data_IF_639736280516
#
_entry.id   IF_639736280516
#
_cell.length_a   1.000
_cell.length_b   1.000
_cell.length_c   1.000
_cell.angle_alpha   90.00
_cell.angle_beta   90.00
_cell.angle_gamma   90.00
#
_symmetry.space_group_name_H-M   'P 1'
#
loop_
_entity.id
_entity.type
_entity.pdbx_description
1 polymer ?
#
# COMPACT_ATOMS: atom_id res chain seq x y z
N UNK A 1 -35.92 -26.50 -13.92
CA UNK A 1 -35.48 -25.59 -14.03
C UNK A 1 -33.87 -26.02 -13.13
N UNK A 2 -32.54 -26.25 -13.10
CA UNK A 2 -31.64 -26.15 -12.81
C UNK A 2 -30.98 -24.69 -12.40
N UNK A 3 -31.05 -24.07 -11.57
CA UNK A 3 -30.33 -22.73 -10.85
C UNK A 3 -29.08 -22.99 -11.39
N UNK A 4 -28.06 -22.16 -11.95
CA UNK A 4 -26.90 -22.23 -11.34
C UNK A 4 -26.52 -21.92 -10.23
N UNK A 5 -25.52 -23.03 -9.99
CA UNK A 5 -24.68 -22.81 -9.11
C UNK A 5 -23.88 -22.20 -9.18
N UNK A 6 -24.41 -20.62 -8.68
CA UNK A 6 -22.66 -19.86 -9.07
C UNK A 6 -21.96 -20.32 -7.69
N UNK A 7 -20.77 -20.78 -8.25
CA UNK A 7 -19.58 -21.25 -7.64
C UNK A 7 -18.82 -20.17 -7.02
N UNK A 8 -19.76 -19.79 -5.72
CA UNK A 8 -19.04 -18.63 -4.90
C UNK A 8 -17.87 -19.32 -3.92
N UNK A 9 -16.20 -18.39 -4.70
CA UNK A 9 -15.40 -18.71 -4.04
C UNK A 9 -15.27 -18.55 -2.59
N UNK A 10 -14.51 -19.41 -1.77
CA UNK A 10 -14.49 -19.03 -0.48
C UNK A 10 -13.96 -17.44 0.14
N UNK A 11 -14.67 -16.39 1.07
CA UNK A 11 -14.29 -15.70 1.06
C UNK A 11 -14.11 -15.52 2.37
N UNK A 12 -12.58 -14.80 2.68
CA UNK A 12 -11.53 -14.37 3.92
C UNK A 12 -11.27 -13.37 3.91
N UNK A 13 -11.62 -12.82 5.04
CA UNK A 13 -11.63 -11.44 5.75
C UNK A 13 -10.43 -11.33 6.14
N UNK A 14 -8.76 -10.38 5.89
CA UNK A 14 -7.71 -10.56 6.95
C UNK A 14 -7.40 -9.15 6.96
N UNK A 15 -7.05 -9.28 8.43
CA UNK A 15 -6.75 -7.70 9.16
C UNK A 15 -5.50 -7.96 9.39
N UNK A 16 -3.97 -6.93 8.92
CA UNK A 16 -2.93 -7.31 8.79
C UNK A 16 -2.29 -6.19 9.60
N UNK A 17 -2.00 -6.84 10.88
CA UNK A 17 -1.10 -6.01 11.73
C UNK A 17 0.24 -6.07 11.44
N UNK A 18 1.33 -5.84 12.32
CA UNK A 18 2.53 -5.49 11.82
C UNK A 18 3.26 -7.07 12.17
N UNK A 19 2.94 -7.47 13.25
CA UNK A 19 3.06 -8.87 13.57
C UNK A 19 2.85 -10.34 13.68
N UNK A 20 1.15 -10.06 13.22
CA UNK A 20 0.32 -10.72 13.05
C UNK A 20 -0.88 -10.27 11.82
N UNK A 21 -1.26 -11.28 11.72
CA UNK A 21 -2.51 -11.52 10.40
C UNK A 21 -3.21 -12.00 10.99
N UNK A 22 -4.85 -11.28 11.48
CA UNK A 22 -5.61 -12.28 11.87
C UNK A 22 -7.18 -12.44 10.57
N UNK A 23 -7.16 -13.70 10.72
CA UNK A 23 -7.64 -14.12 9.52
C UNK A 23 -9.09 -14.77 9.36
N UNK A 24 -9.78 -14.10 9.04
CA UNK A 24 -11.71 -14.90 8.65
C UNK A 24 -11.86 -15.93 7.88
N UNK A 25 -12.43 -16.99 7.72
CA UNK A 25 -12.82 -17.60 6.49
C UNK A 25 -14.09 -18.17 6.82
N UNK A 26 -14.62 -17.13 5.88
CA UNK A 26 -16.31 -17.21 6.24
C UNK A 26 -17.69 -18.31 5.82
N UNK A 27 -16.87 -19.30 5.31
CA UNK A 27 -17.75 -20.41 5.20
C UNK A 27 -17.54 -21.40 6.15
N UNK A 28 -15.89 -21.12 6.76
CA UNK A 28 -16.04 -22.15 8.33
C UNK A 28 -16.36 -21.77 9.51
N UNK A 29 -16.85 -20.63 9.65
CA UNK A 29 -16.92 -19.94 10.67
C UNK A 29 -15.67 -19.48 11.37
N UNK A 30 -14.58 -19.80 10.67
CA UNK A 30 -12.82 -20.01 11.41
C UNK A 30 -12.40 -18.55 11.49
N UNK A 31 -12.05 -18.66 12.88
CA UNK A 31 -10.89 -17.67 13.10
C UNK A 31 -9.56 -17.94 13.71
N UNK A 32 -8.68 -17.58 12.66
CA UNK A 32 -7.51 -18.07 13.07
C UNK A 32 -6.14 -16.86 13.21
N UNK A 33 -5.04 -16.69 13.98
CA UNK A 33 -4.15 -16.17 14.02
C UNK A 33 -3.02 -16.72 13.39
N UNK A 34 -2.17 -15.75 12.39
CA UNK A 34 -1.15 -16.54 12.12
C UNK A 34 0.39 -15.46 12.66
N UNK A 35 1.52 -15.72 12.45
CA UNK A 35 2.53 -14.49 12.36
C UNK A 35 2.92 -13.74 11.18
N UNK A 36 2.89 -12.71 11.11
CA UNK A 36 3.55 -11.70 9.59
C UNK A 36 4.45 -12.29 9.40
N UNK A 37 5.37 -13.08 8.99
CA UNK A 37 6.30 -13.66 8.60
C UNK A 37 5.74 -14.49 6.72
N UNK A 38 6.94 -14.23 6.22
CA UNK A 38 7.25 -15.03 4.81
C UNK A 38 6.84 -16.73 5.38
N UNK A 39 7.21 -17.53 6.36
CA UNK A 39 7.26 -18.48 6.38
C UNK A 39 6.02 -19.66 6.74
N UNK A 40 5.57 -18.43 8.00
CA UNK A 40 4.39 -18.56 8.07
C UNK A 40 2.56 -18.18 7.26
N UNK A 41 2.73 -17.09 6.47
CA UNK A 41 1.75 -17.01 5.36
C UNK A 41 2.13 -17.58 4.11
N UNK A 42 3.05 -18.44 3.91
CA UNK A 42 3.67 -19.36 2.61
C UNK A 42 2.75 -20.70 3.01
N UNK A 43 2.84 -21.27 4.59
CA UNK A 43 2.37 -22.29 4.69
C UNK A 43 0.53 -21.98 5.08
N UNK A 44 0.35 -21.03 5.16
CA UNK A 44 -1.24 -20.95 5.50
C UNK A 44 -1.67 -20.84 3.70
N UNK A 45 -1.01 -19.90 2.88
CA UNK A 45 -1.63 -20.13 1.76
C UNK A 45 -1.49 -21.40 0.92
N UNK A 46 -0.57 -22.39 1.26
CA UNK A 46 -0.58 -24.06 0.56
C UNK A 46 -1.51 -24.85 1.11
N UNK A 47 -2.52 -24.25 2.53
CA UNK A 47 -3.33 -24.58 3.17
C UNK A 47 -4.58 -24.64 2.50
N UNK A 48 -4.56 -23.37 1.64
CA UNK A 48 -5.80 -22.73 0.63
C UNK A 48 -6.14 -23.60 -0.05
N UNK A 49 -8.18 -23.62 -0.77
CA UNK A 49 -7.74 -24.07 -2.19
C UNK A 49 -7.56 -22.66 -3.01
N UNK A 50 -7.12 -23.11 -4.12
CA UNK A 50 -6.84 -22.44 -5.18
C UNK A 50 -7.23 -21.14 -5.72
N UNK A 51 -8.69 -20.98 -5.15
CA UNK A 51 -9.60 -19.99 -5.96
C UNK A 51 -9.99 -19.56 -4.57
N UNK A 52 -9.56 -18.96 -3.74
CA UNK A 52 -9.95 -17.92 -2.46
C UNK A 52 -10.29 -16.24 -3.10
N UNK A 53 -11.39 -15.63 -2.40
CA UNK A 53 -11.56 -14.26 -2.83
C UNK A 53 -11.20 -13.55 -0.77
N UNK A 54 -10.22 -12.92 -1.45
CA UNK A 54 -9.55 -12.62 0.10
C UNK A 54 -9.86 -10.50 0.20
N UNK A 55 -10.48 -10.09 1.23
CA UNK A 55 -10.26 -8.44 1.81
C UNK A 55 -9.24 -8.69 2.50
N UNK A 56 -8.89 -7.70 2.30
CA UNK A 56 -7.47 -7.29 3.25
C UNK A 56 -7.61 -5.49 3.29
N UNK A 57 -7.01 -5.24 4.55
CA UNK A 57 -7.16 -3.84 5.16
C UNK A 57 -6.32 -2.92 4.39
N UNK A 58 -6.19 -1.97 3.78
CA UNK A 58 -4.86 -1.53 3.07
C UNK A 58 -4.14 0.05 3.81
N UNK A 59 -4.47 0.03 5.26
CA UNK A 59 -3.95 0.95 6.01
C UNK A 59 -2.32 1.53 6.09
N UNK A 60 -1.39 0.29 5.95
CA UNK A 60 -0.36 0.88 6.30
C UNK A 60 0.83 -0.04 5.01
N UNK A 61 1.97 -0.60 5.47
CA UNK A 61 2.38 -1.82 4.35
C UNK A 61 2.87 -2.80 4.71
N UNK A 62 2.44 -3.07 5.74
CA UNK A 62 2.82 -4.51 6.38
C UNK A 62 1.68 -5.66 5.45
N UNK A 63 0.69 -5.46 4.82
CA UNK A 63 -0.09 -5.65 3.93
C UNK A 63 0.28 -6.16 2.73
N UNK A 64 1.67 -5.73 2.75
CA UNK A 64 2.12 -5.74 0.63
C UNK A 64 2.60 -6.97 0.62
N UNK A 65 3.60 -7.47 1.60
CA UNK A 65 3.94 -8.89 1.76
C UNK A 65 2.84 -10.10 1.47
N UNK A 66 2.16 -10.03 2.11
CA UNK A 66 0.59 -10.66 2.18
C UNK A 66 -0.36 -11.14 0.89
N UNK A 67 -0.02 -9.67 0.43
CA UNK A 67 -1.18 -9.54 -0.90
C UNK A 67 -0.35 -10.22 -1.98
N UNK A 68 1.39 -9.40 -2.28
CA UNK A 68 1.87 -10.40 -3.11
C UNK A 68 1.58 -11.87 -3.02
N UNK A 69 2.29 -12.61 -1.81
CA UNK A 69 2.06 -13.75 -1.75
C UNK A 69 0.82 -14.52 -2.21
N UNK A 70 -0.13 -14.04 -1.49
CA UNK A 70 -1.68 -14.50 -1.72
C UNK A 70 -2.11 -14.35 -3.69
N UNK A 71 -1.45 -13.06 -4.32
CA UNK A 71 -1.85 -12.98 -5.85
C UNK A 71 -1.09 -14.22 -6.28
N UNK A 72 -0.06 -14.41 -6.14
CA UNK A 72 0.96 -15.62 -6.60
C UNK A 72 0.43 -16.48 -6.41
N UNK A 73 -0.05 -16.73 -5.03
CA UNK A 73 -1.09 -18.41 -5.07
C UNK A 73 -2.12 -18.66 -5.03
N UNK A 74 -3.11 -17.59 -5.83
CA UNK A 74 -3.61 -17.47 -7.02
C UNK A 74 -5.20 -17.13 -6.50
N UNK A 75 -4.88 -16.33 -5.82
CA UNK A 75 -6.06 -16.16 -4.47
C UNK A 75 -6.41 -14.16 -5.33
N UNK A 76 -7.68 -14.04 -5.13
CA UNK A 76 -7.96 -13.06 -5.85
C UNK A 76 -8.71 -12.17 -4.23
N UNK A 77 -7.90 -10.79 -4.65
CA UNK A 77 -7.51 -9.86 -3.56
C UNK A 77 -8.45 -8.88 -3.94
N UNK A 78 -8.89 -8.03 -2.69
CA UNK A 78 -10.07 -6.78 -2.86
C UNK A 78 -8.87 -6.11 -1.30
N UNK A 79 -8.23 -5.00 -1.60
CA UNK A 79 -8.22 -4.03 -0.69
C UNK A 79 -9.11 -2.98 -0.16
N UNK A 80 -9.57 -2.87 1.13
CA UNK A 80 -10.78 -2.07 1.63
C UNK A 80 -9.63 -1.16 2.47
N UNK A 81 -10.20 -0.15 2.40
CA UNK A 81 -9.60 1.21 3.01
C UNK A 81 -9.84 1.11 4.22
N UNK A 82 -9.22 1.57 5.27
CA UNK A 82 -9.76 1.74 6.69
C UNK A 82 -10.62 3.02 7.12
N UNK A 83 -10.91 4.21 6.40
CA UNK A 83 -11.96 4.73 6.27
C UNK A 83 -13.63 4.20 5.91
N UNK A 84 -13.07 3.84 4.87
CA UNK A 84 -14.20 2.84 3.92
C UNK A 84 -15.02 1.75 5.42
N UNK A 85 -13.55 1.04 5.75
CA UNK A 85 -14.42 0.01 6.70
C UNK A 85 -15.06 0.58 7.94
N UNK A 86 -14.36 1.60 8.53
CA UNK A 86 -14.46 2.59 9.55
C UNK A 86 -15.79 2.55 9.52
N UNK A 87 -16.26 3.19 7.89
CA UNK A 87 -17.61 3.98 7.63
C UNK A 87 -18.59 2.56 7.88
N UNK A 88 -18.33 1.52 7.13
CA UNK A 88 -19.05 0.49 7.04
C UNK A 88 -19.27 -0.16 8.47
N UNK A 89 -18.37 -0.32 9.45
CA UNK A 89 -18.36 -0.62 10.68
C UNK A 89 -19.42 0.14 11.77
N UNK A 90 -19.69 1.75 11.57
CA UNK A 90 -20.84 2.19 11.79
C UNK A 90 -22.38 2.45 11.21
N UNK A 91 -22.11 1.93 10.27
CA UNK A 91 -23.67 1.79 9.21
C UNK A 91 -24.16 0.26 9.49
N UNK A 92 -23.14 -0.81 9.77
CA UNK A 92 -24.10 -2.08 10.07
C UNK A 92 -23.78 -2.03 12.01
N UNK A 93 -23.45 -1.32 13.26
CA UNK A 93 -23.79 -0.86 14.47
C UNK A 93 -22.82 -1.85 15.10
N UNK A 94 -21.59 -2.31 14.51
CA UNK A 94 -20.79 -2.80 15.10
C UNK A 94 -19.58 -1.43 16.41
N UNK A 95 -20.01 -2.01 17.27
CA UNK A 95 -19.71 -0.96 18.23
C UNK A 95 -17.89 -1.61 18.90
N UNK A 96 -17.91 -2.33 19.15
CA UNK A 96 -16.35 -2.44 19.39
C UNK A 96 -15.50 -2.84 18.08
N UNK A 97 -14.12 -2.27 18.45
CA UNK A 97 -13.36 -2.84 17.54
C UNK A 97 -12.08 -3.44 18.32
N UNK A 98 -11.76 -4.79 17.36
CA UNK A 98 -10.70 -5.73 17.50
C UNK A 98 -10.56 -6.35 16.11
N UNK A 99 -9.44 -6.78 16.58
CA UNK A 99 -8.98 -7.54 14.92
C UNK A 99 -9.33 -8.70 14.50
N UNK A 100 -10.10 -8.96 15.26
CA UNK A 100 -11.07 -10.45 15.25
C UNK A 100 -12.47 -9.71 14.49
N UNK A 101 -12.55 -8.99 15.26
CA UNK A 101 -14.31 -8.19 14.47
C UNK A 101 -13.80 -7.81 13.13
N UNK A 102 -12.57 -6.86 13.06
CA UNK A 102 -11.79 -6.63 11.75
C UNK A 102 -12.09 -7.21 10.67
N UNK A 103 -11.56 -8.22 10.84
CA UNK A 103 -11.50 -9.70 10.06
C UNK A 103 -12.91 -10.12 9.28
N UNK A 104 -13.73 -10.22 10.15
CA UNK A 104 -15.58 -10.53 10.25
C UNK A 104 -16.13 -9.50 9.61
N UNK A 105 -15.36 -8.18 9.85
CA UNK A 105 -16.37 -6.97 8.98
C UNK A 105 -15.64 -7.25 7.49
N UNK A 106 -13.99 -7.30 6.75
CA UNK A 106 -14.01 -7.80 6.29
C UNK A 106 -14.08 -8.47 4.78
N UNK A 107 -14.47 -9.52 5.46
CA UNK A 107 -15.25 -10.94 5.29
C UNK A 107 -16.65 -10.40 4.68
N UNK A 108 -17.65 -9.41 5.97
CA UNK A 108 -19.02 -9.90 5.32
C UNK A 108 -18.93 -8.08 4.31
N UNK A 109 -17.96 -7.63 4.16
CA UNK A 109 -17.85 -6.32 3.18
C UNK A 109 -17.67 -6.78 1.29
N UNK A 110 -16.77 -7.76 1.54
CA UNK A 110 -16.62 -8.36 0.68
C UNK A 110 -17.57 -8.88 -0.10
N UNK A 111 -18.15 -9.90 0.99
CA UNK A 111 -19.26 -10.45 0.42
C UNK A 111 -20.87 -9.86 -0.23
N UNK A 112 -20.78 -8.50 1.17
CA UNK A 112 -22.19 -7.40 0.43
C UNK A 112 -21.65 -6.73 -0.73
N UNK A 113 -20.85 -6.53 -1.03
CA UNK A 113 -20.29 -5.03 -1.98
C UNK A 113 -19.52 -5.74 -3.16
N UNK A 114 -19.63 -7.26 -3.00
CA UNK A 114 -18.54 -8.20 -4.37
C UNK A 114 -18.92 -7.14 -5.40
N UNK A 115 -19.97 -6.85 -6.22
CA UNK A 115 -20.38 -6.72 -7.56
C UNK A 115 -19.58 -5.41 -7.37
N UNK A 116 -19.14 -4.25 -6.82
CA UNK A 116 -19.10 -3.25 -7.18
C UNK A 116 -17.49 -3.30 -6.66
N UNK A 117 -16.63 -3.92 -5.86
CA UNK A 117 -15.57 -4.10 -5.66
C UNK A 117 -14.74 -4.60 -7.29
N UNK A 118 -13.16 -3.80 -7.32
CA UNK A 118 -12.51 -4.01 -8.30
C UNK A 118 -11.39 -5.24 -7.62
N UNK A 119 -10.85 -6.40 -8.00
CA UNK A 119 -9.98 -6.92 -7.38
C UNK A 119 -8.16 -5.92 -8.07
N UNK A 120 -7.82 -6.94 -6.59
CA UNK A 120 -6.44 -5.41 -6.72
C UNK A 120 -5.41 -6.84 -7.40
N UNK A 121 -4.41 -5.49 -8.29
CA UNK A 121 -3.72 -5.91 -9.35
C UNK A 121 -2.35 -5.28 -8.44
N UNK A 122 -1.25 -6.38 -8.32
CA UNK A 122 0.34 -6.00 -7.64
C UNK A 122 0.60 -4.69 -8.65
N UNK A 123 0.90 -3.54 -8.01
CA UNK A 123 1.52 -2.77 -9.09
C UNK A 123 2.69 -2.61 -9.65
N UNK A 124 3.55 -2.41 -11.28
CA UNK A 124 4.43 -2.85 -11.63
C UNK A 124 5.42 -2.84 -10.25
N UNK A 125 7.09 -2.85 -10.82
CA UNK A 125 8.45 -2.95 -9.70
C UNK A 125 8.71 -1.70 -10.01
N UNK A 126 8.48 -1.19 -11.02
CA UNK A 126 9.08 0.49 -11.38
C UNK A 126 7.98 1.10 -10.81
N UNK A 127 6.85 1.17 -10.82
CA UNK A 127 5.63 2.37 -9.59
C UNK A 127 6.20 1.91 -7.88
N UNK A 128 6.53 0.73 -7.57
CA UNK A 128 6.81 -0.16 -6.70
C UNK A 128 8.18 0.74 -6.11
N UNK A 129 9.34 0.85 -6.63
CA UNK A 129 10.04 1.41 -6.99
C UNK A 129 10.05 2.81 -6.34
N UNK A 130 9.84 3.55 -7.17
CA UNK A 130 9.71 4.90 -7.56
C UNK A 130 8.87 5.35 -6.59
N UNK A 131 7.74 4.68 -5.95
CA UNK A 131 7.21 5.26 -4.75
C UNK A 131 7.51 5.37 -3.30
N UNK A 132 8.67 4.25 -3.53
CA UNK A 132 9.18 4.04 -2.57
C UNK A 132 10.65 4.89 -2.53
N UNK A 133 10.66 5.28 -3.38
CA UNK A 133 11.94 6.82 -3.26
C UNK A 133 11.00 8.14 -3.05
N UNK A 134 10.14 8.17 -3.32
CA UNK A 134 9.29 9.35 -3.56
C UNK A 134 9.10 9.56 -1.86
N UNK A 135 8.51 8.13 -0.90
CA UNK A 135 8.15 8.48 0.25
C UNK A 135 9.82 8.73 1.27
N UNK A 136 10.97 8.45 1.09
CA UNK A 136 12.09 8.37 1.42
C UNK A 136 12.29 9.70 1.24
N UNK A 137 12.43 10.92 -0.12
CA UNK A 137 12.85 11.91 -0.04
C UNK A 137 12.08 12.84 0.86
N UNK A 138 10.32 12.45 0.75
CA UNK A 138 8.90 13.32 1.61
C UNK A 138 9.68 13.09 3.35
N UNK A 139 9.95 12.16 3.65
CA UNK A 139 10.75 11.87 4.95
C UNK A 139 11.54 12.84 5.15
N UNK A 140 12.68 12.73 4.62
CA UNK A 140 14.06 13.65 4.56
C UNK A 140 14.16 14.54 4.31
N UNK A 141 12.59 15.21 3.59
CA UNK A 141 12.52 16.81 3.63
C UNK A 141 11.97 17.30 4.74
N UNK A 142 11.19 16.69 5.27
CA UNK A 142 10.23 16.73 6.42
C UNK A 142 11.12 16.44 7.89
N UNK A 143 12.17 15.86 8.10
CA UNK A 143 13.17 16.10 9.02
C UNK A 143 13.91 16.94 8.76
N UNK A 144 14.43 17.26 7.48
CA UNK A 144 15.24 18.54 7.85
C UNK A 144 14.48 20.10 7.89
N UNK A 145 13.47 20.17 7.72
CA UNK A 145 12.20 21.34 7.67
C UNK A 145 12.20 21.35 9.36
N UNK A 146 11.42 19.93 9.81
CA UNK A 146 12.08 20.09 11.05
C UNK A 146 12.83 20.37 12.17
N UNK A 147 14.17 19.98 11.22
CA UNK A 147 15.22 20.03 12.23
C UNK A 147 15.85 21.52 12.22
N UNK A 148 15.48 22.34 10.84
CA UNK A 148 15.94 23.68 10.65
C UNK A 148 15.24 24.73 11.74
N UNK A 149 13.44 24.18 11.72
CA UNK A 149 12.66 25.33 12.27
C UNK A 149 13.32 25.20 13.98
N UNK A 150 13.25 24.03 14.22
CA UNK A 150 13.50 23.77 16.12
C UNK A 150 14.76 24.09 16.30
N UNK A 151 15.90 24.64 15.28
CA UNK A 151 17.07 24.80 15.36
C UNK A 151 18.13 26.74 14.95
N UNK A 152 17.02 27.37 14.50
CA UNK A 152 17.34 28.66 14.08
C UNK A 152 17.85 29.25 15.36
N UNK A 153 17.49 29.31 16.24
CA UNK A 153 18.04 30.36 17.52
C UNK A 153 18.80 29.90 17.92
N UNK A 154 19.46 28.69 17.99
CA UNK A 154 21.28 28.43 18.61
C UNK A 154 22.25 28.68 17.49
N UNK A 155 23.05 29.88 18.24
CA UNK A 155 24.13 30.43 17.56
C UNK A 155 25.18 29.86 18.12
N UNK A 156 25.80 28.76 18.78
CA UNK A 156 26.49 27.83 19.23
C UNK A 156 26.91 26.65 18.45
N UNK A 157 26.15 26.27 17.98
CA UNK A 157 25.86 25.37 16.84
C UNK A 157 26.02 25.49 15.29
N UNK A 158 25.63 26.82 15.34
CA UNK A 158 25.33 27.36 13.83
C UNK A 158 25.87 26.34 12.79
N UNK A 159 27.57 26.37 12.88
CA UNK A 159 28.48 25.84 11.62
C UNK A 159 28.08 23.95 11.52
N UNK A 160 28.19 23.61 12.50
CA UNK A 160 27.79 21.94 12.69
C UNK A 160 26.39 22.06 12.16
N UNK A 161 25.39 22.52 12.99
CA UNK A 161 23.91 22.79 12.08
C UNK A 161 23.65 22.83 10.35
N UNK A 162 24.47 23.81 9.87
CA UNK A 162 25.09 23.87 8.54
C UNK A 162 25.00 22.59 7.16
N UNK A 163 26.23 21.81 8.36
CA UNK A 163 26.98 20.59 7.67
C UNK A 163 25.82 19.63 8.04
N UNK A 164 25.38 19.47 8.62
CA UNK A 164 24.50 18.79 8.75
C UNK A 164 23.01 18.93 7.90
N UNK A 165 22.84 19.84 7.78
CA UNK A 165 21.76 20.47 6.52
C UNK A 165 21.78 20.59 5.31
N UNK A 166 22.99 20.94 5.14
CA UNK A 166 24.29 20.25 3.64
C UNK A 166 24.07 18.80 3.26
N UNK A 167 24.08 17.98 4.55
CA UNK A 167 24.24 16.85 4.30
C UNK A 167 22.74 16.25 4.00
N UNK A 168 21.83 16.49 4.45
CA UNK A 168 20.70 15.85 4.29
C UNK A 168 20.08 16.59 2.76
N UNK A 169 20.73 17.71 2.30
CA UNK A 169 20.33 17.96 0.77
C UNK A 169 21.17 17.38 -0.06
N UNK A 170 21.90 16.56 0.26
CA UNK A 170 22.83 15.94 -0.38
C UNK A 170 22.29 14.65 -0.71
N UNK A 171 21.47 13.79 0.29
CA UNK A 171 20.93 12.44 0.36
C UNK A 171 19.53 13.09 -0.73
N UNK A 172 18.94 14.11 -0.58
CA UNK A 172 17.32 14.17 -0.86
C UNK A 172 18.13 14.28 -2.63
N UNK A 173 19.44 14.99 -2.77
CA UNK A 173 19.64 14.73 -4.19
C UNK A 173 19.77 13.86 -4.98
N UNK A 174 20.48 12.94 -3.90
CA UNK A 174 21.17 11.28 -4.42
C UNK A 174 19.94 10.61 -4.89
N UNK A 175 19.01 10.44 -3.52
CA UNK A 175 17.12 10.42 -4.10
C UNK A 175 16.66 10.73 -5.42
N UNK A 176 16.82 11.97 -5.87
CA UNK A 176 15.88 12.57 -7.24
C UNK A 176 17.14 11.66 -8.28
N UNK A 177 18.01 12.22 -8.48
CA UNK A 177 19.04 10.98 -9.34
C UNK A 177 18.54 9.79 -9.39
N UNK A 178 18.19 8.71 -8.10
CA UNK A 178 17.91 7.70 -8.66
C UNK A 178 16.45 7.45 -9.52
N UNK A 179 15.45 8.56 -8.91
CA UNK A 179 14.34 8.64 -9.40
C UNK A 179 14.45 9.07 -11.32
N UNK A 180 15.33 9.77 -11.06
CA UNK A 180 15.77 10.24 -12.72
C UNK A 180 15.96 8.74 -13.61
N UNK A 181 17.29 8.30 -12.92
CA UNK A 181 18.02 7.07 -13.36
C UNK A 181 16.79 6.03 -13.54
N UNK A 182 15.75 5.88 -12.77
CA UNK A 182 14.81 4.20 -12.96
C UNK A 182 13.82 5.33 -13.95
N UNK A 183 13.50 6.50 -14.17
CA UNK A 183 12.59 6.70 -15.09
C UNK A 183 13.01 6.79 -16.63
N UNK A 184 14.76 6.82 -16.87
CA UNK A 184 15.62 6.93 -17.76
C UNK A 184 15.45 5.21 -18.52
N UNK A 185 15.62 4.24 -17.00
CA UNK A 185 15.70 2.98 -17.57
C UNK A 185 14.39 2.55 -18.09
N UNK A 186 13.11 3.09 -17.80
CA UNK A 186 11.91 2.86 -18.14
C UNK A 186 11.68 3.43 -19.67
N UNK A 187 12.42 4.21 -20.15
CA UNK A 187 11.99 5.09 -21.09
C UNK A 187 11.31 6.11 -21.13
N UNK A 188 10.81 6.99 -19.65
CA UNK A 188 10.10 7.95 -19.61
C UNK A 188 10.54 9.31 -19.73
N UNK A 189 11.79 9.49 -19.79
CA UNK A 189 12.07 10.85 -20.48
C UNK A 189 11.18 11.95 -20.76
N UNK A 190 10.74 11.27 -22.08
CA UNK A 190 10.96 11.76 -23.17
C UNK A 190 8.81 11.85 -22.30
N UNK A 191 7.83 11.45 -21.27
CA UNK A 191 6.39 12.21 -20.98
C UNK A 191 7.12 13.00 -19.48
N UNK A 192 8.36 12.51 -18.94
CA UNK A 192 9.12 14.07 -18.19
C UNK A 192 8.82 14.90 -18.58
N UNK A 193 9.83 15.14 -19.90
CA UNK A 193 10.00 16.26 -20.88
C UNK A 193 8.73 17.33 -20.65
N UNK A 194 7.32 16.21 -21.42
CA UNK A 194 5.98 16.48 -21.94
C UNK A 194 5.45 17.17 -20.62
N UNK A 195 5.31 16.37 -19.09
CA UNK A 195 4.82 16.93 -18.24
C UNK A 195 5.51 18.31 -17.97
N UNK A 196 6.96 18.54 -17.64
CA UNK A 196 7.44 19.78 -17.22
C UNK A 196 7.14 20.84 -18.13
N UNK A 197 6.78 20.52 -19.60
CA UNK A 197 6.46 21.90 -20.61
C UNK A 197 5.38 22.88 -19.86
N UNK A 198 4.52 22.03 -18.92
CA UNK A 198 3.45 22.85 -18.31
C UNK A 198 4.24 23.74 -17.25
N UNK A 199 3.37 25.25 -16.85
CA UNK A 199 3.78 26.25 -16.07
C UNK A 199 3.58 25.48 -14.53
N UNK A 200 4.84 25.83 -13.74
CA UNK A 200 4.49 25.13 -12.51
C UNK A 200 5.06 23.83 -12.02
N UNK A 201 4.95 23.00 -13.18
CA UNK A 201 5.42 21.68 -12.84
C UNK A 201 7.05 21.43 -12.70
N UNK A 202 7.49 21.28 -11.82
CA UNK A 202 9.12 20.80 -12.15
C UNK A 202 9.35 19.53 -12.34
N UNK A 203 10.56 19.02 -12.07
CA UNK A 203 10.71 17.16 -12.04
C UNK A 203 10.41 16.30 -11.11
N UNK A 204 10.12 17.02 -9.87
CA UNK A 204 9.47 15.85 -8.60
C UNK A 204 7.84 15.59 -8.81
N UNK A 205 7.45 16.72 -9.41
CA UNK A 205 5.72 16.88 -10.12
C UNK A 205 5.73 16.16 -10.88
N UNK A 206 6.50 16.13 -12.17
CA UNK A 206 6.04 15.80 -13.61
C UNK A 206 6.31 14.13 -12.85
N UNK A 207 7.41 13.62 -12.58
CA UNK A 207 8.18 12.11 -12.11
C UNK A 207 7.24 11.85 -11.26
N UNK A 208 6.00 12.39 -10.14
CA UNK A 208 5.29 12.19 -9.91
C UNK A 208 3.97 11.84 -10.29
N UNK A 209 3.62 12.54 -11.43
CA UNK A 209 2.54 12.34 -12.45
C UNK A 209 2.65 11.12 -13.08
N UNK A 210 4.38 10.86 -13.84
CA UNK A 210 4.13 9.65 -14.30
C UNK A 210 4.12 8.55 -13.36
N UNK A 211 4.53 8.22 -12.43
CA UNK A 211 4.81 7.25 -11.46
C UNK A 211 2.81 6.50 -11.33
N UNK A 212 2.08 7.66 -11.32
CA UNK A 212 0.71 7.77 -10.88
C UNK A 212 -0.19 7.13 -12.45
N UNK A 213 0.40 7.24 -13.16
CA UNK A 213 0.14 6.59 -14.25
C UNK A 213 0.63 5.14 -14.51
N UNK A 214 1.62 5.09 -14.12
CA UNK A 214 1.92 3.47 -13.82
C UNK A 214 1.61 2.59 -12.78
N UNK A 215 0.40 2.84 -12.24
CA UNK A 215 -0.29 2.11 -11.36
C UNK A 215 -1.25 1.10 -11.50
N UNK A 216 -1.77 1.09 -12.73
CA UNK A 216 -2.86 0.17 -13.42
C UNK A 216 -3.43 1.17 -14.96
N UNK A 217 -4.23 0.49 -15.07
CA UNK A 217 -4.95 0.90 -16.49
C UNK A 217 -6.15 2.01 -16.50
N UNK A 218 -6.03 3.27 -16.76
CA UNK A 218 -7.01 3.83 -16.56
C UNK A 218 -8.08 4.01 -17.90
N UNK A 219 -9.15 3.12 -17.41
CA UNK A 219 -10.01 3.02 -18.78
C UNK A 219 -11.32 4.40 -18.43
#
# INVERSE_FOLDING_TARGET
>A
MAMPVSVVKPIVGVDVAKDELVIYQAELDLLESIPNDKAAIKKWLKALPAQVDLAIESTNTYHLAFADMAHEAGCTIYMVGGYELSHYRKGVKVRAKTDALDAKLLARYLKNEYEELHPWIPPSPLYRRLLSLFRRRAALVQARVGLVQSWANEPLLKSAFAEQVASMQRLETLVEKMISDQLKEAGLLADLKRCTKVEGIGFLTGARLIATFQRGDFR
#
